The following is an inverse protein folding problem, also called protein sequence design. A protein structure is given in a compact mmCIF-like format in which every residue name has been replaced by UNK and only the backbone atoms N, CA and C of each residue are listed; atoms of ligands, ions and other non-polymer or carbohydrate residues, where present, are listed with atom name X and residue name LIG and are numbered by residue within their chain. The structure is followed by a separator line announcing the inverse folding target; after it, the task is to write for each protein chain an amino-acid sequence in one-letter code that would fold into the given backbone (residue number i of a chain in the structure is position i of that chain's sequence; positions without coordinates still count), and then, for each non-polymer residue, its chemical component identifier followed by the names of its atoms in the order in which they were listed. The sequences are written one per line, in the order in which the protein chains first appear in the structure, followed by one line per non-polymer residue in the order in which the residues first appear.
data_IF_599542241933
#
_entry.id   IF_599542241933
#
_cell.length_a   1.000
_cell.length_b   1.000
_cell.length_c   1.000
_cell.angle_alpha   90.00
_cell.angle_beta   90.00
_cell.angle_gamma   90.00
#
_symmetry.space_group_name_H-M   'P 1'
#
loop_
_entity.id
_entity.type
_entity.pdbx_description
1 polymer ?
#
# COMPACT_ATOMS: atom_id res chain seq x y z
N UNK A 1 -14.64 65.47 -55.87
CA UNK A 1 -14.33 65.79 -54.03
C UNK A 1 -14.44 65.09 -53.25
N UNK A 2 -13.09 64.50 -53.02
CA UNK A 2 -13.05 64.02 -52.48
C UNK A 2 -13.13 64.35 -50.45
N UNK A 3 -13.67 64.04 -49.86
CA UNK A 3 -13.72 64.34 -48.95
C UNK A 3 -13.21 64.07 -47.64
N UNK A 4 -11.92 64.66 -46.93
CA UNK A 4 -10.89 64.89 -46.27
C UNK A 4 -10.98 63.35 -45.26
N UNK A 5 -10.04 62.79 -45.56
CA UNK A 5 -9.45 61.48 -44.92
C UNK A 5 -9.14 62.34 -43.94
N UNK A 6 -9.83 61.85 -42.85
CA UNK A 6 -9.67 62.45 -41.17
C UNK A 6 -8.14 62.42 -40.53
N UNK A 7 -7.88 63.44 -40.40
CA UNK A 7 -6.11 63.59 -40.29
C UNK A 7 -6.22 64.66 -39.07
N UNK A 8 -6.46 63.31 -37.97
CA UNK A 8 -5.81 63.74 -36.03
C UNK A 8 -6.29 63.09 -35.40
N UNK A 9 -6.02 61.36 -36.05
CA UNK A 9 -5.45 60.58 -34.95
C UNK A 9 -3.96 60.83 -34.47
N UNK A 10 -3.98 61.74 -33.36
CA UNK A 10 -2.07 62.14 -33.25
C UNK A 10 -1.38 61.11 -33.64
N UNK A 11 -0.60 61.08 -34.71
CA UNK A 11 0.62 60.07 -35.41
C UNK A 11 1.77 60.59 -34.08
N UNK A 12 2.03 59.26 -33.53
CA UNK A 12 2.77 58.85 -32.11
C UNK A 12 3.78 59.53 -33.11
N UNK A 13 4.57 60.41 -32.22
CA UNK A 13 5.97 61.46 -32.58
C UNK A 13 6.90 60.21 -32.58
N UNK A 14 7.51 60.55 -34.06
CA UNK A 14 8.55 59.31 -34.57
C UNK A 14 9.96 59.34 -32.96
N UNK A 15 10.13 60.34 -32.29
CA UNK A 15 11.44 59.88 -31.94
C UNK A 15 10.52 58.95 -30.48
N UNK A 16 9.28 59.46 -30.02
CA UNK A 16 8.94 58.51 -29.37
C UNK A 16 8.53 56.80 -29.33
N UNK A 17 8.49 56.74 -30.83
CA UNK A 17 8.54 54.98 -31.70
C UNK A 17 9.64 55.03 -31.83
N UNK A 18 10.76 55.55 -31.35
CA UNK A 18 11.96 54.98 -32.15
C UNK A 18 12.86 54.61 -30.49
N UNK A 19 12.43 55.62 -29.48
CA UNK A 19 12.78 55.34 -28.24
C UNK A 19 11.85 53.92 -27.91
N UNK A 20 10.96 53.67 -28.09
CA UNK A 20 10.36 52.45 -27.35
C UNK A 20 10.26 51.05 -28.73
N UNK A 21 11.12 50.83 -29.94
CA UNK A 21 11.57 50.25 -30.72
C UNK A 21 12.80 50.19 -29.91
N UNK A 22 13.63 50.66 -29.99
CA UNK A 22 15.34 50.72 -28.85
C UNK A 22 14.95 49.56 -27.71
N UNK A 23 13.87 50.02 -26.78
CA UNK A 23 13.75 49.61 -25.63
C UNK A 23 13.23 47.80 -25.85
N UNK A 24 12.69 47.87 -27.09
CA UNK A 24 11.82 46.42 -27.12
C UNK A 24 13.04 45.57 -27.77
N UNK A 25 14.08 46.23 -28.59
CA UNK A 25 15.61 45.70 -29.09
C UNK A 25 15.76 44.76 -27.94
N UNK A 26 16.06 46.02 -27.13
CA UNK A 26 17.07 45.84 -26.07
C UNK A 26 16.41 44.54 -24.74
N UNK A 27 15.26 44.92 -24.88
CA UNK A 27 14.53 43.42 -24.20
C UNK A 27 14.80 42.16 -24.79
N UNK A 28 14.29 42.23 -25.91
CA UNK A 28 14.57 40.74 -26.89
C UNK A 28 15.75 40.88 -27.28
N UNK A 29 16.74 40.97 -27.29
CA UNK A 29 18.22 40.68 -26.90
C UNK A 29 18.58 39.94 -25.62
N UNK A 30 17.89 40.64 -24.38
CA UNK A 30 18.22 40.45 -23.06
C UNK A 30 17.64 38.73 -22.84
N UNK A 31 16.70 38.77 -23.66
CA UNK A 31 15.90 37.21 -23.57
C UNK A 31 16.83 36.23 -24.02
N UNK A 32 18.32 36.42 -24.73
CA UNK A 32 18.99 35.33 -25.47
C UNK A 32 18.69 34.93 -26.55
N UNK A 33 19.45 34.10 -27.56
CA UNK A 33 19.41 33.77 -28.89
C UNK A 33 18.10 32.40 -28.62
N UNK A 34 17.37 32.22 -29.31
CA UNK A 34 16.65 30.83 -30.03
C UNK A 34 17.27 29.68 -29.51
N UNK A 35 16.86 29.27 -28.81
CA UNK A 35 17.36 27.64 -28.32
C UNK A 35 17.04 26.60 -29.66
N UNK A 36 17.48 26.07 -30.51
CA UNK A 36 17.02 25.28 -31.32
C UNK A 36 16.75 23.96 -30.91
N UNK A 37 17.40 23.65 -30.09
CA UNK A 37 17.04 22.13 -29.16
C UNK A 37 15.96 22.15 -28.39
N UNK A 38 15.53 23.51 -27.85
CA UNK A 38 14.23 23.51 -27.06
C UNK A 38 13.72 21.94 -27.12
N UNK A 39 12.95 22.16 -28.49
CA UNK A 39 11.89 21.10 -28.81
C UNK A 39 12.42 19.94 -28.71
N UNK A 40 13.29 19.42 -29.44
CA UNK A 40 13.74 17.97 -29.25
C UNK A 40 14.00 17.62 -27.47
N UNK A 41 14.69 17.87 -26.80
CA UNK A 41 14.70 17.96 -25.17
C UNK A 41 13.96 18.08 -24.84
N UNK A 42 12.74 19.01 -24.99
CA UNK A 42 11.49 18.74 -24.22
C UNK A 42 10.57 17.81 -24.73
N UNK A 43 10.37 16.87 -26.22
CA UNK A 43 10.42 15.50 -26.65
C UNK A 43 10.65 14.93 -25.69
N UNK A 44 12.26 14.56 -25.35
CA UNK A 44 12.81 13.93 -24.99
C UNK A 44 12.42 13.68 -23.43
N UNK A 45 11.87 14.61 -22.68
CA UNK A 45 11.79 14.71 -21.45
C UNK A 45 10.34 14.32 -21.45
N UNK A 46 9.44 14.58 -22.31
CA UNK A 46 8.24 14.29 -22.06
C UNK A 46 8.03 12.41 -22.27
N UNK A 47 8.75 12.13 -22.99
CA UNK A 47 8.89 10.97 -23.41
C UNK A 47 9.25 9.90 -22.08
N UNK A 48 10.21 10.55 -21.75
CA UNK A 48 11.01 9.61 -20.10
C UNK A 48 9.91 9.75 -19.20
N UNK A 49 9.00 10.86 -19.22
CA UNK A 49 8.39 11.52 -17.75
C UNK A 49 7.43 10.24 -18.38
N UNK A 50 6.47 9.97 -19.55
CA UNK A 50 5.45 9.02 -20.27
C UNK A 50 5.76 7.38 -19.82
N UNK A 51 7.06 6.97 -20.21
CA UNK A 51 7.26 5.83 -19.53
C UNK A 51 7.14 5.98 -18.15
N UNK A 52 8.08 6.56 -17.27
CA UNK A 52 7.87 6.62 -15.92
C UNK A 52 6.61 6.36 -15.61
N UNK A 53 5.39 7.77 -15.61
CA UNK A 53 3.72 7.73 -15.31
C UNK A 53 3.69 6.29 -15.84
N UNK A 54 4.05 5.49 -16.70
CA UNK A 54 3.52 3.97 -17.22
C UNK A 54 3.48 3.13 -16.51
N UNK A 55 5.21 3.24 -16.30
CA UNK A 55 5.75 2.19 -14.95
C UNK A 55 5.05 1.98 -13.58
N UNK A 56 4.96 3.26 -12.99
CA UNK A 56 3.99 3.95 -11.74
C UNK A 56 2.87 3.21 -11.90
N UNK A 57 2.25 3.27 -12.96
CA UNK A 57 0.81 2.68 -12.80
C UNK A 57 0.75 1.62 -12.50
N UNK A 58 1.64 0.63 -13.68
CA UNK A 58 2.05 -0.64 -13.55
C UNK A 58 2.17 -1.18 -12.43
N UNK A 59 3.41 -0.45 -11.80
CA UNK A 59 3.49 -1.40 -10.52
C UNK A 59 2.29 -1.12 -9.14
N UNK A 60 1.59 0.41 -9.23
CA UNK A 60 0.35 0.64 -8.14
C UNK A 60 -0.63 -0.47 -8.53
N UNK A 61 -0.82 -0.81 -9.95
CA UNK A 61 -2.07 -2.20 -10.14
C UNK A 61 -1.21 -3.12 -9.61
N UNK A 62 -0.09 -3.80 -10.03
CA UNK A 62 0.51 -4.58 -9.17
C UNK A 62 0.37 -5.07 -7.67
N UNK A 63 0.52 -3.36 -7.26
CA UNK A 63 0.54 -3.70 -5.79
C UNK A 63 -0.79 -3.92 -5.16
N UNK A 64 -1.95 -3.65 -5.60
CA UNK A 64 -3.41 -3.49 -5.63
C UNK A 64 -3.49 -5.03 -5.63
N UNK A 65 -3.35 -5.79 -6.73
CA UNK A 65 -3.32 -7.33 -6.89
C UNK A 65 -2.72 -8.23 -6.05
N UNK A 66 -1.71 -8.03 -5.34
CA UNK A 66 -0.85 -8.34 -4.60
C UNK A 66 -1.40 -8.49 -3.30
N UNK A 67 -1.70 -7.39 -2.98
CA UNK A 67 -3.09 -6.61 -2.08
C UNK A 67 -4.21 -7.70 -1.62
N UNK A 68 -4.67 -7.64 -2.82
CA UNK A 68 -6.32 -8.32 -2.73
C UNK A 68 -5.53 -10.44 -2.83
N UNK A 69 -4.78 -10.59 -3.33
CA UNK A 69 -4.26 -12.23 -3.17
C UNK A 69 -3.97 -12.13 -1.85
N UNK A 70 -2.98 -11.34 -1.31
CA UNK A 70 -2.86 -11.88 0.16
C UNK A 70 -4.18 -11.41 0.81
N UNK A 71 -5.19 -11.11 0.82
CA UNK A 71 -6.27 -11.05 1.59
C UNK A 71 -6.99 -12.30 1.44
N UNK A 72 -7.62 -12.85 0.02
CA UNK A 72 -7.70 -14.08 -0.33
C UNK A 72 -7.06 -15.32 0.47
N UNK A 73 -5.50 -15.28 0.76
CA UNK A 73 -5.14 -16.53 1.31
C UNK A 73 -5.21 -16.21 2.87
N UNK A 74 -5.10 -14.95 3.21
CA UNK A 74 -5.47 -15.27 4.87
C UNK A 74 -6.91 -15.47 5.01
N UNK A 75 -8.19 -15.21 4.18
CA UNK A 75 -9.01 -16.05 4.48
C UNK A 75 -9.22 -17.50 4.87
N UNK A 76 -8.34 -17.76 3.29
CA UNK A 76 -8.29 -19.36 3.60
C UNK A 76 -7.79 -19.83 4.25
N UNK A 77 -6.56 -19.74 4.67
CA UNK A 77 -5.59 -19.87 5.80
C UNK A 77 -6.68 -19.90 7.08
N UNK A 78 -7.34 -18.76 7.65
CA UNK A 78 -8.55 -18.99 8.88
C UNK A 78 -9.92 -19.84 8.56
N UNK A 79 -9.68 -20.06 7.42
CA UNK A 79 -10.57 -21.16 7.51
C UNK A 79 -9.99 -22.07 7.75
N UNK A 80 -8.86 -23.00 7.08
CA UNK A 80 -8.50 -23.97 7.49
C UNK A 80 -7.67 -24.29 8.53
N UNK A 81 -7.34 -23.12 9.28
CA UNK A 81 -6.44 -23.07 10.53
C UNK A 81 -7.91 -23.29 11.38
N UNK A 82 -8.93 -22.62 11.49
CA UNK A 82 -10.09 -22.93 12.09
C UNK A 82 -10.38 -24.77 12.20
N UNK A 83 -10.97 -25.24 11.07
CA UNK A 83 -10.77 -26.51 11.00
C UNK A 83 -9.85 -27.13 11.63
N UNK A 84 -9.02 -27.47 11.32
CA UNK A 84 -7.66 -28.14 11.88
C UNK A 84 -7.93 -27.98 13.39
N UNK A 85 -8.09 -27.13 13.83
CA UNK A 85 -8.41 -26.68 15.78
C UNK A 85 -8.93 -27.57 16.06
N UNK A 86 -10.07 -27.33 15.42
CA UNK A 86 -11.66 -27.90 16.02
C UNK A 86 -11.03 -29.54 15.79
N UNK A 87 -10.56 -30.05 15.09
CA UNK A 87 -9.95 -31.73 14.67
C UNK A 87 -9.26 -31.72 16.20
N UNK A 88 -8.29 -31.28 16.11
CA UNK A 88 -7.08 -31.26 17.34
C UNK A 88 -7.65 -31.00 18.68
N UNK A 89 -8.38 -29.86 18.59
CA UNK A 89 -9.44 -29.89 20.16
C UNK A 89 -9.89 -31.37 20.46
N UNK A 90 -10.60 -31.98 19.14
CA UNK A 90 -11.57 -32.62 19.90
C UNK A 90 -11.16 -33.64 19.66
N UNK A 91 -10.08 -34.29 19.11
CA UNK A 91 -8.60 -35.29 20.05
C UNK A 91 -8.16 -34.83 21.39
N UNK A 92 -7.52 -34.01 21.04
CA UNK A 92 -7.23 -33.57 22.62
C UNK A 92 -8.04 -33.84 23.90
N UNK A 93 -9.80 -33.60 24.01
CA UNK A 93 -10.53 -33.71 24.59
C UNK A 93 -10.77 -35.20 25.14
N UNK A 94 -10.65 -36.28 23.81
CA UNK A 94 -11.10 -37.53 24.02
C UNK A 94 -9.50 -38.27 24.42
N UNK A 95 -8.11 -37.96 24.10
CA UNK A 95 -7.22 -38.30 24.23
C UNK A 95 -7.23 -38.14 26.17
N UNK A 96 -7.40 -36.94 26.62
CA UNK A 96 -7.42 -36.27 28.03
C UNK A 96 -8.02 -37.03 28.89
N UNK A 97 -9.64 -37.25 28.50
CA UNK A 97 -10.68 -38.02 29.21
C UNK A 97 -10.29 -39.57 29.33
N UNK A 98 -9.67 -40.46 28.45
CA UNK A 98 -9.19 -41.59 28.24
C UNK A 98 -7.94 -41.69 29.15
N UNK A 99 -7.31 -40.77 29.50
CA UNK A 99 -5.67 -41.03 29.94
C UNK A 99 -5.80 -40.92 31.30
N UNK A 100 -7.29 -39.64 31.91
CA UNK A 100 -7.04 -39.34 33.36
C UNK A 100 -8.88 -40.02 34.13
N UNK A 101 -8.84 -40.59 33.05
CA UNK A 101 -10.71 -41.80 33.72
C UNK A 101 -11.57 -40.67 33.88
N UNK A 102 -11.39 -39.56 33.63
CA UNK A 102 -12.17 -38.67 33.55
C UNK A 102 -12.20 -36.84 33.51
N UNK A 103 -13.18 -35.94 33.97
CA UNK A 103 -12.40 -34.80 33.78
C UNK A 103 -12.69 -34.21 31.71
N UNK A 104 -12.61 -32.84 31.61
CA UNK A 104 -12.50 -32.43 30.68
C UNK A 104 -11.37 -31.50 30.43
N UNK A 105 -10.95 -31.32 29.36
CA UNK A 105 -10.01 -30.22 28.67
C UNK A 105 -9.97 -30.12 27.39
N UNK A 106 -9.62 -28.83 27.25
CA UNK A 106 -10.06 -27.83 25.94
C UNK A 106 -8.85 -27.15 25.30
N UNK A 107 -8.73 -27.08 23.97
CA UNK A 107 -7.88 -26.06 23.38
C UNK A 107 -8.80 -24.48 23.51
N UNK A 108 -8.05 -23.59 23.70
CA UNK A 108 -8.50 -22.31 23.74
C UNK A 108 -7.48 -20.99 22.60
N UNK A 109 -8.09 -20.95 22.33
CA UNK A 109 -7.76 -19.66 21.61
C UNK A 109 -7.49 -18.25 22.24
N UNK A 110 -6.36 -17.33 22.76
CA UNK A 110 -6.62 -16.34 23.49
C UNK A 110 -5.75 -15.35 22.83
N UNK A 111 -5.53 -13.97 23.40
CA UNK A 111 -4.53 -12.95 22.56
C UNK A 111 -5.26 -12.58 22.12
N UNK A 112 -6.04 -12.89 20.75
CA UNK A 112 -6.61 -12.27 19.89
C UNK A 112 -7.51 -12.92 19.09
N UNK A 113 -8.60 -11.85 18.81
CA UNK A 113 -10.11 -12.52 17.64
C UNK A 113 -9.54 -12.84 16.08
N UNK A 114 -8.42 -12.86 16.14
CA UNK A 114 -8.17 -12.89 14.80
C UNK A 114 -7.28 -14.48 14.63
N UNK A 115 -7.76 -15.82 14.40
CA UNK A 115 -6.91 -16.69 14.38
C UNK A 115 -5.35 -16.85 14.15
N UNK A 116 -5.26 -16.26 12.72
CA UNK A 116 -4.00 -16.15 12.74
C UNK A 116 -2.95 -15.47 13.57
N UNK A 117 -3.28 -14.57 14.35
CA UNK A 117 -2.51 -13.89 15.76
C UNK A 117 -2.61 -14.29 16.78
N UNK A 118 -3.43 -15.19 17.17
CA UNK A 118 -4.25 -16.04 18.42
C UNK A 118 -2.95 -17.13 19.07
N UNK A 119 -2.47 -16.52 20.19
CA UNK A 119 -2.07 -17.75 20.99
C UNK A 119 -2.53 -18.91 21.14
N UNK A 120 -2.52 -19.68 21.68
CA UNK A 120 -2.87 -21.40 22.33
C UNK A 120 -2.70 -21.40 23.65
N UNK A 121 -3.57 -21.83 24.07
CA UNK A 121 -4.07 -22.55 26.04
C UNK A 121 -4.57 -23.38 26.21
N UNK A 122 -3.87 -24.36 26.87
CA UNK A 122 -4.84 -25.35 27.39
C UNK A 122 -5.72 -25.14 28.55
N UNK A 123 -7.28 -25.64 29.03
CA UNK A 123 -7.92 -25.66 29.62
C UNK A 123 -7.93 -26.96 30.05
N UNK A 124 -7.47 -27.27 31.33
CA UNK A 124 -7.70 -28.53 31.87
C UNK A 124 -8.48 -28.46 33.25
N UNK A 125 -9.40 -29.15 33.40
CA UNK A 125 -10.42 -29.47 34.61
C UNK A 125 -10.10 -30.84 35.24
N UNK A 126 -8.81 -31.81 35.52
CA UNK A 126 -9.29 -33.16 36.21
C UNK A 126 -10.44 -33.20 37.07
N UNK A 127 -10.52 -34.61 36.87
CA UNK A 127 -11.87 -35.29 38.14
C UNK A 127 -10.96 -35.15 39.16
N UNK A 128 -12.34 -34.34 40.23
CA UNK A 128 -11.94 -33.89 41.72
C UNK A 128 -11.04 -32.71 42.01
N UNK A 129 -10.67 -31.52 40.63
CA UNK A 129 -9.31 -30.71 41.14
C UNK A 129 -10.19 -29.19 40.25
N UNK A 130 -9.69 -28.18 40.97
CA UNK A 130 -10.36 -26.73 39.91
C UNK A 130 -9.03 -26.90 38.55
N UNK A 131 -10.16 -26.01 37.63
CA UNK A 131 -9.22 -26.04 36.51
C UNK A 131 -8.52 -25.19 36.73
N UNK A 132 -7.39 -25.56 35.67
CA UNK A 132 -6.03 -24.92 35.63
C UNK A 132 -6.09 -25.16 34.30
N UNK A 133 -5.29 -23.36 33.71
CA UNK A 133 -4.35 -22.97 32.74
C UNK A 133 -3.34 -23.33 32.14
N UNK A 134 -2.99 -24.16 31.87
CA UNK A 134 -1.79 -24.84 30.86
C UNK A 134 -1.25 -23.65 29.42
N UNK A 135 -0.70 -22.71 29.64
CA UNK A 135 -0.08 -21.79 28.57
C UNK A 135 0.72 -22.59 27.57
N UNK A 136 0.18 -23.26 26.48
CA UNK A 136 1.32 -24.11 25.42
C UNK A 136 1.84 -22.69 24.77
N UNK A 137 2.59 -22.11 25.35
CA UNK A 137 4.13 -21.24 24.80
C UNK A 137 4.00 -20.80 23.36
N UNK A 138 4.30 -19.02 23.47
CA UNK A 138 4.60 -18.73 22.52
C UNK A 138 5.78 -18.90 21.38
N UNK A 139 5.38 -19.14 20.27
CA UNK A 139 6.33 -18.92 19.15
C UNK A 139 7.70 -19.84 18.93
N UNK A 140 7.86 -20.74 19.39
CA UNK A 140 9.33 -21.19 19.06
C UNK A 140 9.58 -22.78 20.01
N UNK A 141 9.61 -22.90 21.02
CA UNK A 141 9.76 -24.00 21.82
C UNK A 141 8.87 -25.09 22.37
N UNK A 142 8.09 -25.61 21.37
CA UNK A 142 7.19 -26.89 21.17
C UNK A 142 7.32 -27.79 20.60
N UNK A 143 8.18 -27.79 19.57
CA UNK A 143 8.89 -28.81 19.03
C UNK A 143 9.42 -30.15 19.93
N UNK A 144 10.11 -29.53 20.86
CA UNK A 144 10.39 -30.73 21.45
C UNK A 144 9.69 -31.08 22.57
N UNK A 145 7.97 -30.91 22.99
CA UNK A 145 7.64 -31.50 23.74
C UNK A 145 6.40 -32.60 22.76
N UNK A 146 6.75 -32.51 21.76
CA UNK A 146 6.14 -33.19 20.84
C UNK A 146 6.13 -35.09 20.92
N UNK A 147 7.83 -35.32 21.62
CA UNK A 147 8.18 -36.69 22.24
C UNK A 147 8.36 -37.97 23.34
N UNK A 148 7.41 -36.48 24.11
CA UNK A 148 7.09 -37.37 25.38
C UNK A 148 5.74 -37.56 26.05
#
# INVERSE_FOLDING_TARGET
MLAELAEAASRPQIGAVEARLERLRQERDRLGGVNLQAEEEAGEVAGRRDSLVAEREELIEAIRRLRGAIQSLNREARERLLASFHVVDGHFRRLFTHLFGGGTAELQLVDSEDPLEAGLDILARPPGKKPQTMTLLSGGEQALTAMA
#
